data_IF_046474961234
#
_entry.id   IF_046474961234
#
_cell.length_a   1.000
_cell.length_b   1.000
_cell.length_c   1.000
_cell.angle_alpha   90.00
_cell.angle_beta   90.00
_cell.angle_gamma   90.00
#
_symmetry.space_group_name_H-M   'P 1'
#
loop_
_entity.id
_entity.type
_entity.pdbx_description
1 polymer ?
#
# COMPACT_ATOMS: atom_id res chain seq x y z
N UNK A 1 -12.45 8.70 -54.43
CA UNK A 1 -11.54 8.08 -53.32
C UNK A 1 -11.81 8.38 -52.06
N UNK A 2 -12.65 7.17 -51.24
CA UNK A 2 -12.94 7.81 -49.62
C UNK A 2 -11.67 8.54 -48.83
N UNK A 3 -11.84 9.43 -48.50
CA UNK A 3 -10.61 10.26 -48.12
C UNK A 3 -10.41 9.57 -46.88
N UNK A 4 -8.87 8.96 -46.80
CA UNK A 4 -8.04 8.18 -46.10
C UNK A 4 -8.06 8.69 -44.84
N UNK A 5 -8.02 10.20 -45.16
CA UNK A 5 -7.47 10.82 -43.83
C UNK A 5 -8.50 10.65 -43.25
N UNK A 6 -9.58 11.68 -43.99
CA UNK A 6 -10.90 11.39 -43.07
C UNK A 6 -11.33 10.20 -42.04
N UNK A 7 -11.47 9.12 -42.55
CA UNK A 7 -11.09 7.96 -42.02
C UNK A 7 -10.50 7.79 -41.12
N UNK A 8 -9.02 7.78 -40.90
CA UNK A 8 -8.07 8.01 -39.98
C UNK A 8 -8.37 8.75 -38.54
N UNK A 9 -8.78 9.42 -39.00
CA UNK A 9 -8.84 10.76 -38.10
C UNK A 9 -10.39 10.38 -37.33
N UNK A 10 -11.80 9.82 -37.89
CA UNK A 10 -12.88 9.61 -37.55
C UNK A 10 -12.39 8.49 -36.32
N UNK A 11 -11.47 7.39 -37.50
CA UNK A 11 -11.19 6.23 -35.83
C UNK A 11 -10.60 6.57 -34.73
N UNK A 12 -9.61 7.70 -35.23
CA UNK A 12 -8.56 7.77 -34.07
C UNK A 12 -9.52 8.62 -32.64
N UNK A 13 -10.75 9.48 -33.44
CA UNK A 13 -11.56 10.06 -32.55
C UNK A 13 -12.86 9.09 -31.95
N UNK A 14 -13.04 8.02 -32.30
CA UNK A 14 -13.64 7.15 -32.49
C UNK A 14 -13.02 6.13 -30.69
N UNK A 15 -11.74 5.81 -31.21
CA UNK A 15 -10.89 4.94 -30.31
C UNK A 15 -10.77 5.78 -29.14
N UNK A 16 -10.85 7.21 -29.49
CA UNK A 16 -10.18 7.79 -28.33
C UNK A 16 -11.80 7.88 -27.29
N UNK A 17 -12.42 8.30 -27.70
CA UNK A 17 -13.74 7.85 -26.60
C UNK A 17 -14.11 7.09 -26.23
N UNK A 18 -14.02 5.62 -26.69
CA UNK A 18 -13.33 4.33 -26.38
C UNK A 18 -13.03 4.14 -25.31
N UNK A 19 -11.90 4.55 -25.22
CA UNK A 19 -10.21 4.53 -24.53
C UNK A 19 -10.79 5.31 -23.23
N UNK A 20 -11.34 6.45 -23.05
CA UNK A 20 -11.72 7.17 -21.88
C UNK A 20 -13.06 6.64 -21.12
N UNK A 21 -13.87 6.46 -21.98
CA UNK A 21 -15.25 5.21 -21.26
C UNK A 21 -14.82 4.21 -20.73
N UNK A 22 -13.41 3.21 -21.27
CA UNK A 22 -13.03 1.93 -20.79
C UNK A 22 -12.11 2.45 -19.02
N UNK A 23 -11.23 3.46 -19.23
CA UNK A 23 -10.10 3.98 -18.59
C UNK A 23 -11.05 4.54 -17.23
N UNK A 24 -12.25 5.50 -17.45
CA UNK A 24 -13.13 5.72 -16.38
C UNK A 24 -13.67 4.51 -15.71
N UNK A 25 -14.15 3.46 -16.31
CA UNK A 25 -14.62 2.38 -15.12
C UNK A 25 -14.04 1.29 -14.79
N UNK A 26 -12.63 1.19 -15.48
CA UNK A 26 -11.23 1.02 -14.57
C UNK A 26 -10.59 1.61 -13.59
N UNK A 27 -10.80 3.10 -13.76
CA UNK A 27 -10.16 3.80 -13.20
C UNK A 27 -11.55 3.80 -11.14
N UNK A 28 -12.51 3.86 -11.56
CA UNK A 28 -13.43 3.54 -10.41
C UNK A 28 -13.14 1.74 -9.44
N UNK A 29 -13.27 0.96 -10.23
CA UNK A 29 -12.74 -0.26 -9.75
C UNK A 29 -11.31 -0.58 -9.02
N UNK A 30 -10.45 0.27 -9.91
CA UNK A 30 -9.03 0.29 -8.82
C UNK A 30 -8.63 1.18 -7.84
N UNK A 31 -10.18 2.64 -7.81
CA UNK A 31 -10.11 2.53 -6.43
C UNK A 31 -10.39 2.08 -5.38
N UNK A 32 -11.44 1.59 -5.38
CA UNK A 32 -12.28 0.44 -4.91
C UNK A 32 -10.78 -0.47 -4.18
N UNK A 33 -10.17 -1.27 -5.09
CA UNK A 33 -9.93 -2.08 -4.74
C UNK A 33 -8.59 -1.53 -4.05
N UNK A 34 -8.02 -0.38 -4.35
CA UNK A 34 -6.72 0.33 -3.31
C UNK A 34 -7.63 0.92 -1.76
N UNK A 35 -8.72 1.11 -1.94
CA UNK A 35 -9.27 1.60 -0.92
C UNK A 35 -9.19 0.78 0.42
N UNK A 36 -9.59 -1.05 -0.48
CA UNK A 36 -9.78 -2.06 0.60
C UNK A 36 -8.49 -2.40 1.01
N UNK A 37 -7.22 -2.55 -0.19
CA UNK A 37 -6.28 -2.57 0.70
C UNK A 37 -6.01 -1.86 1.16
N UNK A 38 -5.60 -0.95 1.16
CA UNK A 38 -5.09 0.53 2.73
C UNK A 38 -6.20 0.02 3.68
N UNK A 39 -7.03 -0.34 3.77
CA UNK A 39 -7.95 -0.77 4.71
C UNK A 39 -7.46 -2.03 5.69
N UNK A 40 -7.42 -3.02 4.87
CA UNK A 40 -6.77 -4.01 5.06
C UNK A 40 -5.19 -4.35 5.65
N UNK A 41 -4.57 -3.35 5.54
CA UNK A 41 -2.90 -3.08 5.72
C UNK A 41 -3.53 -2.44 7.13
N UNK A 42 -3.74 -1.37 7.28
CA UNK A 42 -4.07 -0.28 7.88
C UNK A 42 -4.57 -1.62 9.41
N UNK A 43 -5.56 -2.36 9.18
CA UNK A 43 -5.86 -3.58 10.03
C UNK A 43 -4.63 -4.67 10.74
N UNK A 44 -3.96 -5.05 9.62
CA UNK A 44 -2.81 -5.68 9.76
C UNK A 44 -2.04 -4.90 10.82
N UNK A 45 -1.74 -3.28 10.06
CA UNK A 45 -1.03 -2.63 11.73
C UNK A 45 -1.26 -2.30 12.59
N UNK A 46 -2.56 -2.54 12.87
CA UNK A 46 -3.20 -2.86 13.88
C UNK A 46 -3.11 -3.57 15.13
N UNK A 47 -3.61 -5.06 14.05
CA UNK A 47 -3.14 -6.42 14.83
C UNK A 47 -1.83 -6.31 15.26
N UNK A 48 -1.08 -5.89 14.43
CA UNK A 48 0.86 -6.23 15.07
C UNK A 48 0.84 -5.48 16.21
N UNK A 49 0.65 -4.58 16.58
CA UNK A 49 0.42 -3.30 17.71
C UNK A 49 -0.01 -4.52 18.80
N UNK A 50 -1.20 -4.96 18.59
CA UNK A 50 -1.77 -5.60 19.34
C UNK A 50 -1.49 -6.60 20.02
N UNK A 51 -1.09 -7.89 19.08
CA UNK A 51 -1.11 -8.71 19.80
C UNK A 51 -0.18 -9.70 19.78
N UNK A 52 1.40 -9.01 19.42
CA UNK A 52 2.51 -9.76 19.24
C UNK A 52 3.37 -9.22 20.25
N UNK A 53 3.89 -8.05 20.13
CA UNK A 53 5.26 -7.37 20.81
C UNK A 53 5.25 -6.54 22.39
N UNK A 54 3.61 -5.66 22.25
CA UNK A 54 3.41 -5.15 23.24
C UNK A 54 2.80 -5.82 24.44
N UNK A 55 1.81 -6.61 24.23
CA UNK A 55 1.44 -7.41 25.32
C UNK A 55 2.45 -7.99 25.56
N UNK A 56 3.03 -8.81 24.81
CA UNK A 56 4.32 -10.09 25.61
C UNK A 56 5.30 -9.02 26.35
N UNK A 57 5.88 -8.01 26.47
CA UNK A 57 6.23 -6.67 26.92
C UNK A 57 6.00 -6.55 28.11
N UNK A 58 4.69 -6.28 28.07
CA UNK A 58 3.85 -5.44 29.42
C UNK A 58 3.70 -7.11 30.26
N UNK A 59 3.56 -7.85 29.69
CA UNK A 59 3.27 -9.18 30.73
C UNK A 59 4.77 -9.28 31.59
N UNK A 60 5.74 -9.75 30.88
CA UNK A 60 7.26 -9.72 30.83
C UNK A 60 7.58 -8.65 32.28
N UNK A 61 7.01 -7.55 32.08
CA UNK A 61 7.13 -6.17 32.93
C UNK A 61 6.41 -7.13 34.26
N UNK A 62 5.14 -7.18 34.19
CA UNK A 62 4.04 -7.64 35.47
C UNK A 62 4.59 -8.99 36.32
N UNK A 63 5.49 -9.70 35.54
CA UNK A 63 6.15 -10.66 36.16
C UNK A 63 7.42 -9.93 36.98
N UNK A 64 8.30 -9.28 36.01
CA UNK A 64 9.55 -8.67 37.22
C UNK A 64 8.67 -8.49 38.32
N UNK A 65 7.70 -6.97 38.22
CA UNK A 65 7.25 -6.51 39.15
C UNK A 65 6.88 -7.33 40.45
N UNK A 66 6.41 -8.75 39.84
CA UNK A 66 5.63 -10.04 40.99
C UNK A 66 7.03 -10.07 41.71
N UNK A 67 8.24 -10.43 41.04
CA UNK A 67 9.23 -11.04 41.25
C UNK A 67 10.12 -9.74 42.34
N UNK A 68 10.06 -8.86 41.95
CA UNK A 68 10.32 -7.54 42.42
C UNK A 68 9.63 -7.35 44.20
N UNK A 69 8.45 -7.48 43.98
CA UNK A 69 7.77 -7.39 45.24
C UNK A 69 7.81 -9.11 46.49
N UNK A 70 8.05 -10.02 45.88
CA UNK A 70 8.41 -11.59 46.28
C UNK A 70 10.19 -11.41 47.20
N UNK A 71 10.91 -10.61 46.56
CA UNK A 71 12.72 -10.82 46.80
C UNK A 71 12.84 -9.91 48.22
N UNK A 72 12.24 -9.75 49.07
CA UNK A 72 12.70 -9.27 50.73
C UNK A 72 12.99 -9.75 51.65
N UNK A 73 13.77 -10.90 51.17
CA UNK A 73 13.66 -12.05 51.71
C UNK A 73 15.42 -12.31 51.69
N UNK A 74 16.03 -11.56 51.83
CA UNK A 74 17.97 -12.16 52.14
C UNK A 74 18.57 -11.55 50.79
N UNK A 75 19.59 -10.77 51.19
CA UNK A 75 20.75 -10.69 50.13
C UNK A 75 21.05 -10.84 48.84
N UNK A 76 19.82 -10.12 48.19
CA UNK A 76 19.68 -9.80 46.76
C UNK A 76 19.46 -8.33 46.28
N UNK A 77 19.84 -7.05 47.21
CA UNK A 77 20.17 -6.07 46.67
C UNK A 77 20.51 -5.66 44.99
N UNK A 78 21.82 -6.58 44.78
CA UNK A 78 22.29 -6.47 43.33
C UNK A 78 20.87 -7.35 42.19
N UNK A 79 20.11 -8.18 42.60
CA UNK A 79 19.29 -8.78 41.73
C UNK A 79 17.91 -7.80 41.82
N UNK A 80 17.27 -7.25 43.12
CA UNK A 80 16.53 -6.47 43.02
C UNK A 80 16.86 -5.10 41.81
N UNK A 81 18.09 -4.62 42.22
CA UNK A 81 18.59 -3.58 40.82
C UNK A 81 18.69 -4.46 39.77
N UNK A 82 18.85 -5.33 39.30
CA UNK A 82 19.12 -5.84 38.04
C UNK A 82 17.67 -6.18 37.29
N UNK A 83 16.31 -6.28 38.43
CA UNK A 83 15.12 -6.32 37.82
C UNK A 83 14.69 -4.93 37.65
N UNK A 84 14.34 -4.22 38.31
CA UNK A 84 14.57 -2.83 38.22
C UNK A 84 14.90 -2.18 36.65
N UNK A 85 16.38 -2.42 36.52
CA UNK A 85 17.08 -2.01 35.25
C UNK A 85 16.10 -2.78 33.80
N UNK A 86 16.12 -4.33 33.98
CA UNK A 86 14.94 -4.94 33.06
C UNK A 86 13.76 -4.30 32.73
N UNK A 87 13.15 -3.79 33.79
CA UNK A 87 11.99 -3.11 33.86
C UNK A 87 11.79 -1.80 32.86
N UNK A 88 12.78 -1.51 33.32
CA UNK A 88 12.82 -0.06 32.35
C UNK A 88 13.51 -0.15 31.04
N UNK A 89 14.24 -0.94 30.66
CA UNK A 89 14.64 -1.78 29.57
C UNK A 89 13.60 -1.59 28.63
N UNK A 90 12.74 -2.84 29.29
CA UNK A 90 11.42 -2.83 28.47
C UNK A 90 10.22 -1.95 28.54
N UNK A 91 10.36 -1.05 29.13
CA UNK A 91 9.26 0.54 29.22
C UNK A 91 9.69 0.84 27.92
N UNK A 92 10.98 1.15 27.63
CA UNK A 92 11.48 2.30 27.08
C UNK A 92 11.29 1.32 25.65
N UNK A 93 11.61 -0.16 25.71
CA UNK A 93 11.16 -0.79 24.55
C UNK A 93 9.86 -0.50 23.78
N UNK A 94 8.92 -0.97 24.81
CA UNK A 94 7.45 -0.37 24.33
C UNK A 94 7.20 0.43 24.01
N UNK A 95 8.09 2.18 24.85
CA UNK A 95 7.59 3.58 24.51
C UNK A 95 8.02 3.34 22.51
N UNK A 96 9.25 3.00 22.17
CA UNK A 96 10.37 2.69 21.32
C UNK A 96 9.03 2.25 20.03
N UNK A 97 8.85 0.84 20.12
CA UNK A 97 7.89 0.40 19.55
C UNK A 97 6.81 0.92 19.32
N UNK A 98 5.57 1.48 19.99
CA UNK A 98 4.84 2.14 20.46
C UNK A 98 4.28 3.73 19.28
N UNK A 99 6.17 4.40 19.33
CA UNK A 99 6.20 5.28 18.43
C UNK A 99 6.14 4.90 16.62
N UNK A 100 7.41 4.27 17.00
CA UNK A 100 7.87 3.15 15.48
C UNK A 100 6.17 3.07 14.83
N UNK A 101 5.21 2.50 15.58
CA UNK A 101 3.85 1.91 14.44
C UNK A 101 2.99 3.02 14.29
N UNK A 102 3.27 4.15 15.61
CA UNK A 102 2.38 5.39 14.76
C UNK A 102 3.20 6.01 13.81
N UNK A 103 4.21 5.98 13.52
CA UNK A 103 4.88 6.58 12.28
C UNK A 103 4.39 5.63 11.00
N UNK A 104 4.71 4.30 11.12
CA UNK A 104 4.04 3.93 10.25
C UNK A 104 3.09 4.22 9.71
N UNK A 105 1.42 4.45 10.50
CA UNK A 105 0.26 4.37 10.77
C UNK A 105 0.10 5.62 9.87
N UNK A 106 0.97 6.63 10.53
CA UNK A 106 1.03 7.94 9.85
C UNK A 106 1.39 7.86 8.49
N UNK A 107 2.42 7.19 8.30
CA UNK A 107 3.15 7.39 6.66
C UNK A 107 2.41 6.38 5.73
N UNK A 108 1.24 5.21 6.46
CA UNK A 108 0.37 4.68 5.47
C UNK A 108 -0.52 5.28 4.78
N UNK A 109 -0.93 5.95 6.25
CA UNK A 109 -1.97 7.21 5.53
C UNK A 109 -1.89 8.40 4.88
N UNK A 110 -0.61 8.79 4.81
CA UNK A 110 -0.13 10.04 3.53
C UNK A 110 0.07 9.21 2.33
N UNK A 111 0.33 8.05 2.45
CA UNK A 111 0.60 6.74 1.35
C UNK A 111 -0.68 6.69 0.77
N UNK A 112 -1.71 6.14 1.20
CA UNK A 112 -3.30 6.45 1.18
C UNK A 112 -3.28 7.38 0.33
N UNK A 113 -3.40 8.54 0.96
CA UNK A 113 -3.63 9.93 0.59
C UNK A 113 -3.38 9.99 -0.83
N UNK A 114 -1.78 10.41 -1.05
CA UNK A 114 -0.97 10.16 -2.47
C UNK A 114 -1.52 9.20 -3.73
N UNK A 115 -1.74 7.97 -3.27
CA UNK A 115 -2.17 7.05 -4.23
C UNK A 115 -3.62 7.65 -4.62
N UNK A 116 -4.89 7.84 -3.65
CA UNK A 116 -5.94 7.81 -4.04
C UNK A 116 -6.21 8.93 -4.71
N UNK A 117 -5.72 9.88 -4.03
CA UNK A 117 -5.96 11.54 -4.38
C UNK A 117 -4.95 11.96 -5.79
N UNK A 118 -3.92 11.70 -5.93
CA UNK A 118 -2.95 12.13 -7.02
C UNK A 118 -2.56 11.12 -7.85
N UNK A 119 -2.21 10.10 -7.73
CA UNK A 119 -1.25 9.13 -8.49
C UNK A 119 -2.54 8.06 -9.36
N UNK A 120 -3.32 7.85 -8.62
CA UNK A 120 -4.84 7.30 -9.35
C UNK A 120 -5.46 7.80 -10.31
N UNK A 121 -5.95 8.17 -10.13
CA UNK A 121 -6.85 9.69 -10.46
C UNK A 121 -6.19 9.90 -12.12
N UNK A 122 -4.57 10.52 -12.16
CA UNK A 122 -3.64 10.57 -12.74
C UNK A 122 -3.30 9.40 -13.98
N UNK A 123 -2.97 8.45 -13.46
CA UNK A 123 -3.13 6.82 -14.37
C UNK A 123 -3.86 6.56 -15.19
N UNK A 124 -5.40 7.03 -14.99
CA UNK A 124 -6.97 6.54 -15.55
C UNK A 124 -7.24 7.89 -16.34
N UNK A 125 -6.42 9.20 -16.32
CA UNK A 125 -6.52 9.91 -17.31
C UNK A 125 -6.01 10.24 -18.37
N UNK A 126 -6.87 9.78 -19.85
CA UNK A 126 -5.90 9.70 -21.00
C UNK A 126 -5.10 11.50 -21.33
N UNK A 127 -4.01 11.58 -21.18
CA UNK A 127 -3.34 13.09 -21.06
C UNK A 127 -3.52 13.01 -23.19
N UNK A 128 -3.34 12.64 -23.45
CA UNK A 128 -3.22 12.50 -25.19
C UNK A 128 -4.10 11.94 -26.03
N UNK A 129 -5.05 11.76 -27.52
CA UNK A 129 -5.77 11.37 -27.98
C UNK A 129 -5.32 10.38 -28.15
N UNK A 130 -5.82 8.91 -28.66
CA UNK A 130 -5.30 7.69 -29.70
C UNK A 130 -4.50 8.35 -31.05
N UNK A 131 -3.82 7.47 -31.20
CA UNK A 131 -2.94 7.58 -33.03
C UNK A 131 -3.26 6.29 -33.44
N UNK A 132 -3.54 6.63 -34.56
CA UNK A 132 -4.21 6.02 -35.30
C UNK A 132 -3.12 5.74 -36.60
N UNK A 133 -2.65 4.85 -36.79
CA UNK A 133 -1.29 4.63 -38.18
C UNK A 133 -1.92 3.54 -39.40
N UNK A 134 -2.29 4.14 -40.51
CA UNK A 134 -2.61 3.51 -41.33
C UNK A 134 -1.58 2.00 -41.68
N UNK A 135 -1.84 0.90 -41.89
CA UNK A 135 -0.86 -0.08 -42.37
C UNK A 135 -1.29 -0.99 -43.44
N UNK A 136 -0.25 -0.51 -44.64
CA UNK A 136 -0.46 -1.42 -45.89
C UNK A 136 0.44 -2.51 -45.65
N UNK A 137 -0.61 -3.27 -46.10
CA UNK A 137 -0.05 -4.99 -46.54
C UNK A 137 -0.16 -5.47 -47.94
N UNK A 138 1.37 -6.20 -48.24
CA UNK A 138 1.26 -6.59 -49.62
C UNK A 138 0.53 -8.00 -49.38
N UNK A 139 -0.10 -8.79 -50.19
CA UNK A 139 -0.71 -10.08 -50.03
C UNK A 139 -0.23 -10.72 -51.49
N UNK A 140 0.25 -11.58 -51.42
CA UNK A 140 1.08 -12.41 -52.89
C UNK A 140 -0.11 -13.63 -52.59
N UNK A 141 -0.79 -13.78 -53.41
CA UNK A 141 -1.69 -14.59 -53.78
C UNK A 141 -0.69 -15.84 -54.81
N UNK A 142 -1.46 -17.58 -54.23
CA UNK A 142 -0.72 -18.03 -54.86
C UNK A 142 -1.07 -18.00 -56.52
N UNK A 143 -0.58 -18.35 -57.52
CA UNK A 143 -1.18 -18.36 -59.39
C UNK A 143 0.12 -17.01 -60.28
N UNK A 144 0.86 -16.44 -59.28
CA UNK A 144 1.15 -15.36 -60.34
C UNK A 144 2.54 -15.98 -60.87
N UNK A 145 2.68 -17.02 -61.79
CA UNK A 145 3.57 -17.19 -62.92
C UNK A 145 2.88 -17.49 -63.98
N UNK A 146 3.29 -16.88 -65.46
CA UNK A 146 3.55 -17.33 -66.73
C UNK A 146 4.28 -16.51 -67.00
#
# INVERSE_FOLDING_TARGET
EPDLKAFVAAHAEHLTQALRQQLAVSGVEARKQEEERYRSRQGEVSTLIAENTLAKLEREIEQLKGQRAQGLLFDEEQKLDEIDRSIEEKRAEIERRTRHYEEVRAQLERERERILRHLLPRRYATSTPAQVFPVTIEVRLPGGAR
#
